data_IF_232403455297
#
_entry.id   IF_232403455297
#
_cell.length_a   1.000
_cell.length_b   1.000
_cell.length_c   1.000
_cell.angle_alpha   90.00
_cell.angle_beta   90.00
_cell.angle_gamma   90.00
#
_symmetry.space_group_name_H-M   'P 1'
#
loop_
_entity.id
_entity.type
_entity.pdbx_description
1 polymer ?
#
# COMPACT_ATOMS: atom_id res chain seq x y z
N UNK A 1 21.63 102.84 -24.21
CA UNK A 1 21.12 102.20 -25.58
C UNK A 1 21.91 101.09 -26.20
N UNK A 2 21.12 100.31 -25.94
CA UNK A 2 21.28 98.57 -26.85
C UNK A 2 22.71 98.15 -26.73
N UNK A 3 22.81 96.73 -26.29
CA UNK A 3 22.83 95.76 -27.26
C UNK A 3 23.14 94.61 -25.77
N UNK A 4 22.25 93.43 -25.11
CA UNK A 4 21.83 92.53 -26.11
C UNK A 4 22.53 91.17 -25.99
N UNK A 5 21.99 90.08 -24.99
CA UNK A 5 21.94 88.79 -25.09
C UNK A 5 23.48 87.71 -25.19
N UNK A 6 22.95 86.63 -25.10
CA UNK A 6 22.36 85.63 -23.70
C UNK A 6 23.30 84.73 -23.13
N UNK A 7 23.21 84.08 -22.24
CA UNK A 7 22.97 82.57 -22.55
C UNK A 7 22.99 81.49 -21.54
N UNK A 8 22.07 80.27 -21.57
CA UNK A 8 21.41 79.57 -20.99
C UNK A 8 21.68 78.94 -19.77
N UNK A 9 21.35 79.03 -18.61
CA UNK A 9 21.39 78.20 -17.45
C UNK A 9 21.60 76.73 -17.63
N UNK A 10 22.70 75.74 -17.83
CA UNK A 10 22.91 74.92 -17.59
C UNK A 10 22.71 74.65 -16.82
N UNK A 11 22.16 73.96 -15.78
CA UNK A 11 21.60 73.36 -14.54
C UNK A 11 21.78 72.22 -14.56
N UNK A 12 22.87 71.25 -14.34
CA UNK A 12 23.32 69.23 -14.67
C UNK A 12 22.30 69.07 -13.55
N UNK A 13 21.46 68.13 -14.43
CA UNK A 13 20.74 66.94 -13.71
C UNK A 13 21.25 66.34 -12.48
N UNK A 14 20.56 66.93 -11.40
CA UNK A 14 20.67 66.38 -9.93
C UNK A 14 20.40 64.93 -9.87
N UNK A 15 21.41 63.90 -9.98
CA UNK A 15 21.06 62.58 -9.75
C UNK A 15 21.06 62.08 -8.33
N UNK A 16 20.54 62.76 -7.50
CA UNK A 16 20.19 62.39 -6.30
C UNK A 16 18.97 61.56 -5.62
N UNK A 17 17.28 62.09 -5.93
CA UNK A 17 16.71 61.57 -5.91
C UNK A 17 15.90 60.16 -6.29
N UNK A 18 16.38 59.95 -7.30
CA UNK A 18 16.42 58.72 -7.68
C UNK A 18 16.78 57.06 -7.44
N UNK A 19 17.97 57.39 -7.11
CA UNK A 19 18.64 56.17 -6.15
C UNK A 19 17.30 55.83 -4.65
N UNK A 20 16.98 56.60 -4.00
CA UNK A 20 16.49 56.98 -2.93
C UNK A 20 14.78 55.97 -2.70
N UNK A 21 14.28 56.41 -3.90
CA UNK A 21 12.93 55.76 -4.35
C UNK A 21 12.94 54.90 -5.00
N UNK A 22 14.00 54.47 -5.55
CA UNK A 22 13.99 52.79 -6.18
C UNK A 22 14.38 51.78 -4.68
N UNK A 23 15.33 52.62 -3.93
CA UNK A 23 15.72 51.71 -2.68
C UNK A 23 14.03 51.53 -2.18
N UNK A 24 13.60 52.58 -1.72
CA UNK A 24 12.40 52.28 -0.95
C UNK A 24 11.23 50.90 -1.80
N UNK A 25 11.17 51.41 -3.11
CA UNK A 25 10.61 50.48 -3.84
C UNK A 25 11.13 49.19 -3.57
N UNK A 26 12.18 48.59 -3.93
CA UNK A 26 13.09 47.28 -4.13
C UNK A 26 12.98 47.07 -2.29
N UNK A 27 13.17 47.67 -0.92
CA UNK A 27 13.08 47.60 0.03
C UNK A 27 11.25 46.69 0.25
N UNK A 28 10.07 47.80 -0.49
CA UNK A 28 9.15 47.13 -0.37
C UNK A 28 8.54 46.30 -0.86
N UNK A 29 9.09 46.06 -2.02
CA UNK A 29 8.97 44.93 -2.45
C UNK A 29 9.50 43.66 -2.64
N UNK A 30 10.67 43.49 -1.65
CA UNK A 30 11.44 42.88 -1.08
C UNK A 30 10.55 42.30 0.26
N UNK A 31 9.81 42.91 1.08
CA UNK A 31 9.08 42.44 2.39
C UNK A 31 7.66 42.54 1.59
N UNK A 32 7.26 42.47 0.74
CA UNK A 32 5.52 41.66 -0.33
C UNK A 32 6.65 40.16 -0.30
N UNK A 33 7.34 39.57 -1.30
CA UNK A 33 8.50 38.88 -1.15
C UNK A 33 8.55 37.81 -0.50
N UNK A 34 9.38 38.65 0.85
CA UNK A 34 9.49 37.59 2.13
C UNK A 34 8.19 37.29 2.60
N UNK A 35 7.18 37.92 2.56
CA UNK A 35 6.07 37.90 3.08
C UNK A 35 5.40 36.41 1.93
N UNK A 36 5.17 36.57 1.00
CA UNK A 36 4.57 35.36 0.21
C UNK A 36 5.82 34.24 0.49
N UNK A 37 7.04 34.36 0.27
CA UNK A 37 7.85 33.21 0.89
C UNK A 37 7.54 32.46 2.25
N UNK A 38 7.23 33.30 2.93
CA UNK A 38 7.08 33.07 4.38
C UNK A 38 5.45 32.47 4.46
N UNK A 39 4.35 32.57 3.85
CA UNK A 39 3.29 32.18 3.44
C UNK A 39 3.28 30.72 2.95
N UNK A 40 4.18 30.71 1.51
CA UNK A 40 4.55 29.81 0.60
C UNK A 40 5.67 28.37 1.37
N UNK A 41 6.33 28.74 2.44
CA UNK A 41 6.79 27.80 3.61
C UNK A 41 6.21 27.06 4.77
N UNK A 42 5.33 27.98 5.24
CA UNK A 42 4.06 27.80 6.11
C UNK A 42 3.16 26.99 5.80
N UNK A 43 3.04 27.14 4.36
CA UNK A 43 1.90 26.37 3.47
C UNK A 43 2.65 25.07 3.48
N UNK A 44 3.90 24.85 2.96
CA UNK A 44 4.42 23.59 2.70
C UNK A 44 4.87 22.74 3.90
N UNK A 45 5.16 23.43 5.05
CA UNK A 45 5.33 22.78 6.13
C UNK A 45 3.64 22.53 6.82
N UNK A 46 2.61 23.34 6.74
CA UNK A 46 1.95 22.54 7.00
C UNK A 46 1.29 21.43 6.47
N UNK A 47 0.97 21.47 5.16
CA UNK A 47 1.31 20.19 3.80
C UNK A 47 1.89 18.79 4.73
N UNK A 48 3.39 19.26 4.85
CA UNK A 48 3.86 17.85 5.39
C UNK A 48 3.31 17.56 6.80
N UNK A 49 3.28 18.47 7.37
CA UNK A 49 2.76 18.17 9.26
C UNK A 49 1.68 17.68 8.81
N UNK A 50 0.38 17.50 8.28
CA UNK A 50 -0.72 16.89 7.95
C UNK A 50 -0.83 15.96 7.15
N UNK A 51 0.40 15.44 6.67
CA UNK A 51 0.66 14.32 5.73
C UNK A 51 1.21 13.34 6.85
N UNK A 52 1.54 13.73 7.74
CA UNK A 52 2.41 12.51 8.57
C UNK A 52 1.60 12.67 9.74
N UNK A 53 0.40 13.14 10.00
CA UNK A 53 -0.48 13.42 11.08
C UNK A 53 -1.55 12.82 11.09
N UNK A 54 -1.64 11.39 10.63
CA UNK A 54 -2.63 10.88 10.75
C UNK A 54 -2.52 9.73 11.93
N UNK A 55 -3.23 10.29 12.76
CA UNK A 55 -3.28 9.01 14.15
C UNK A 55 -4.40 7.67 13.73
N UNK A 56 -3.56 6.78 13.84
CA UNK A 56 -4.31 5.35 14.34
C UNK A 56 -4.80 5.54 15.71
N UNK A 57 -5.58 5.75 16.04
CA UNK A 57 -6.75 5.54 17.11
C UNK A 57 -6.88 3.90 17.04
N UNK A 58 -6.16 3.21 17.64
CA UNK A 58 -6.30 1.69 17.84
C UNK A 58 -7.34 1.84 19.48
N UNK A 59 -7.90 2.01 20.04
CA UNK A 59 -8.92 1.92 20.97
C UNK A 59 -8.22 0.33 21.44
N UNK A 60 -7.47 -0.32 22.50
CA UNK A 60 -7.38 -1.59 23.19
C UNK A 60 -8.34 -2.12 24.02
N UNK A 61 -9.66 -1.63 23.19
CA UNK A 61 -10.66 -2.18 24.00
C UNK A 61 -10.78 -3.63 23.89
N UNK A 62 -10.95 -4.55 25.06
CA UNK A 62 -11.19 -5.98 24.96
C UNK A 62 -11.38 -6.38 23.52
N UNK A 63 -10.80 -6.88 22.96
CA UNK A 63 -11.09 -7.33 21.55
C UNK A 63 -11.96 -8.60 21.53
N UNK A 64 -13.10 -8.52 21.63
CA UNK A 64 -13.97 -9.26 21.70
C UNK A 64 -14.63 -9.28 20.00
N UNK A 65 -14.68 -11.12 20.09
CA UNK A 65 -15.48 -11.26 18.40
C UNK A 65 -17.02 -10.75 18.79
N UNK A 66 -17.60 -9.83 18.15
CA UNK A 66 -18.85 -10.33 17.90
C UNK A 66 -19.53 -11.08 17.16
N UNK A 67 -20.77 -11.27 18.23
CA UNK A 67 -21.46 -12.78 17.73
C UNK A 67 -22.02 -12.59 16.54
N UNK A 68 -21.97 -13.11 15.10
CA UNK A 68 -22.89 -12.81 14.07
C UNK A 68 -23.17 -11.13 13.56
N UNK A 69 -22.04 -10.26 14.03
CA UNK A 69 -22.61 -8.98 13.04
C UNK A 69 -21.74 -8.85 12.05
N UNK A 70 -20.55 -9.58 11.58
CA UNK A 70 -19.99 -9.74 10.18
C UNK A 70 -20.70 -10.12 9.53
N UNK A 71 -21.97 -10.55 9.59
CA UNK A 71 -22.41 -11.69 8.83
C UNK A 71 -23.80 -11.27 8.53
N UNK A 72 -24.20 -10.51 9.65
CA UNK A 72 -25.48 -9.35 9.55
C UNK A 72 -25.20 -7.95 8.40
N UNK A 73 -24.10 -7.54 8.94
CA UNK A 73 -23.23 -6.39 7.55
C UNK A 73 -23.27 -7.13 6.39
N UNK A 74 -22.93 -8.45 6.20
CA UNK A 74 -22.44 -8.75 4.83
C UNK A 74 -23.79 -9.31 4.26
N UNK A 75 -24.89 -9.60 5.17
CA UNK A 75 -26.27 -10.12 4.12
C UNK A 75 -26.86 -8.59 3.59
N UNK A 76 -26.75 -7.62 4.39
CA UNK A 76 -27.29 -6.30 3.98
C UNK A 76 -26.42 -6.24 2.67
N UNK A 77 -25.55 -5.83 2.81
CA UNK A 77 -24.19 -5.56 1.67
C UNK A 77 -24.13 -5.95 0.20
N UNK A 78 -24.25 -7.42 0.12
CA UNK A 78 -23.85 -8.98 -0.57
C UNK A 78 -25.55 -9.06 -1.00
N UNK A 79 -25.90 -9.20 -2.34
CA UNK A 79 -27.23 -9.73 -2.84
C UNK A 79 -26.89 -10.83 -3.18
N UNK A 80 -27.67 -12.20 -1.72
CA UNK A 80 -27.65 -13.45 -2.24
C UNK A 80 -25.84 -13.73 -1.56
N UNK A 81 -26.23 -13.57 0.00
CA UNK A 81 -25.21 -13.79 0.75
C UNK A 81 -24.77 -14.86 0.92
N UNK A 82 -23.88 -15.95 0.89
CA UNK A 82 -23.91 -17.20 1.74
C UNK A 82 -22.40 -17.32 2.46
N UNK A 83 -22.17 -18.02 3.54
CA UNK A 83 -21.03 -18.34 4.09
C UNK A 83 -19.84 -19.26 3.38
N UNK A 84 -20.39 -19.62 1.86
CA UNK A 84 -19.63 -20.81 1.64
C UNK A 84 -19.31 -20.93 -0.02
N UNK A 85 -19.12 -19.55 -0.43
CA UNK A 85 -17.56 -20.03 -1.40
C UNK A 85 -16.81 -20.48 -0.75
N UNK A 86 -15.67 -21.30 -1.58
CA UNK A 86 -14.29 -21.43 -1.20
C UNK A 86 -13.23 -20.79 -1.03
N UNK A 87 -12.31 -20.31 -0.39
CA UNK A 87 -11.61 -19.64 -0.37
C UNK A 87 -10.24 -19.60 -1.25
N UNK A 88 -10.00 -21.22 -1.28
CA UNK A 88 -9.48 -21.64 -2.23
C UNK A 88 -9.42 -22.62 -3.47
N UNK A 89 -9.07 -22.79 -4.33
CA UNK A 89 -9.25 -23.56 -5.26
C UNK A 89 -9.04 -25.17 -4.50
N UNK A 90 -9.48 -26.08 -4.89
CA UNK A 90 -9.36 -27.39 -4.49
C UNK A 90 -9.59 -28.72 -5.34
N UNK A 91 -7.92 -29.40 -5.08
CA UNK A 91 -8.30 -30.30 -6.13
C UNK A 91 -9.47 -31.37 -6.69
N UNK A 92 -10.47 -31.47 -5.94
CA UNK A 92 -11.59 -32.30 -6.09
C UNK A 92 -12.90 -31.60 -6.98
N UNK A 93 -12.49 -30.25 -7.23
CA UNK A 93 -13.15 -29.33 -7.94
C UNK A 93 -12.95 -29.54 -9.86
N UNK A 94 -11.64 -30.15 -9.93
CA UNK A 94 -11.41 -30.38 -11.32
C UNK A 94 -11.08 -31.89 -11.72
N UNK A 95 -10.92 -32.79 -10.77
CA UNK A 95 -10.85 -34.42 -10.81
C UNK A 95 -12.54 -35.03 -11.49
N UNK A 96 -13.17 -34.30 -11.82
CA UNK A 96 -14.53 -34.53 -12.27
C UNK A 96 -15.62 -33.66 -12.92
N UNK A 97 -14.90 -32.24 -13.70
CA UNK A 97 -15.76 -31.66 -14.43
C UNK A 97 -17.02 -31.75 -14.21
N UNK A 98 -18.08 -31.44 -13.49
CA UNK A 98 -19.15 -31.38 -14.19
C UNK A 98 -19.87 -30.24 -14.61
N UNK A 99 -19.27 -29.08 -14.76
CA UNK A 99 -19.45 -27.91 -15.17
C UNK A 99 -17.70 -26.76 -15.40
N UNK A 100 -17.48 -27.12 -16.19
CA UNK A 100 -16.01 -25.97 -17.00
C UNK A 100 -16.16 -24.79 -16.60
N UNK A 101 -15.46 -23.84 -16.12
CA UNK A 101 -15.68 -22.60 -15.58
C UNK A 101 -15.46 -21.93 -16.89
N UNK A 102 -16.64 -20.95 -17.59
CA UNK A 102 -17.33 -20.24 -18.58
C UNK A 102 -16.26 -18.86 -18.70
N UNK A 103 -15.76 -18.54 -17.38
CA UNK A 103 -14.51 -17.63 -17.10
C UNK A 103 -12.91 -17.42 -17.54
N UNK A 104 -11.79 -17.22 -18.17
CA UNK A 104 -10.89 -17.01 -17.73
C UNK A 104 -10.09 -16.69 -16.39
N UNK A 105 -9.17 -16.57 -16.07
CA UNK A 105 -8.74 -16.00 -15.37
C UNK A 105 -8.81 -14.45 -15.26
N UNK A 106 -9.02 -13.36 -14.52
CA UNK A 106 -8.96 -14.53 -12.37
C UNK A 106 -10.14 -14.25 -12.23
N UNK A 107 -11.47 -14.26 -13.45
CA UNK A 107 -12.63 -14.48 -12.53
C UNK A 107 -13.04 -16.08 -12.60
N UNK A 108 -13.01 -16.89 -13.56
CA UNK A 108 -12.27 -18.49 -13.63
C UNK A 108 -10.90 -18.98 -14.05
N UNK A 109 -11.43 -20.46 -14.35
CA UNK A 109 -10.23 -21.02 -14.94
C UNK A 109 -9.91 -21.68 -16.16
N UNK A 110 -11.32 -21.12 -17.08
CA UNK A 110 -11.47 -21.70 -18.82
C UNK A 110 -9.72 -21.25 -19.33
N UNK A 111 -9.57 -22.45 -19.78
CA UNK A 111 -8.18 -22.96 -20.45
C UNK A 111 -6.75 -23.44 -19.74
N UNK A 112 -6.91 -23.28 -18.77
CA UNK A 112 -5.89 -23.61 -17.66
C UNK A 112 -6.09 -24.76 -16.52
N UNK A 113 -7.16 -25.42 -16.72
CA UNK A 113 -7.29 -26.54 -15.94
C UNK A 113 -5.97 -27.77 -15.82
N UNK A 114 -5.72 -28.12 -17.30
CA UNK A 114 -4.55 -29.28 -17.23
C UNK A 114 -3.36 -28.39 -16.36
N UNK A 115 -3.09 -27.14 -15.88
CA UNK A 115 -1.99 -26.87 -14.94
C UNK A 115 -2.60 -26.68 -13.96
N UNK A 116 -3.70 -26.04 -13.51
CA UNK A 116 -3.71 -26.19 -12.52
C UNK A 116 -4.56 -27.53 -11.78
N UNK A 117 -4.89 -28.34 -12.48
CA UNK A 117 -4.85 -29.98 -11.72
C UNK A 117 -3.13 -30.01 -11.20
N UNK A 118 -2.23 -30.00 -11.95
CA UNK A 118 -0.63 -30.72 -11.83
C UNK A 118 -0.48 -30.17 -10.32
N UNK A 119 -0.64 -28.73 -10.37
CA UNK A 119 -0.53 -27.64 -9.39
C UNK A 119 -0.87 -27.89 -7.93
N UNK A 120 -2.34 -27.85 -7.94
CA UNK A 120 -3.14 -28.45 -6.67
C UNK A 120 -2.43 -29.99 -6.38
N UNK A 121 -2.36 -30.77 -7.11
CA UNK A 121 -1.72 -32.17 -6.89
C UNK A 121 -0.48 -31.65 -5.52
N UNK A 122 0.21 -30.71 -6.28
CA UNK A 122 1.40 -30.63 -5.12
C UNK A 122 1.16 -29.41 -4.46
N UNK A 123 0.46 -28.55 -4.23
CA UNK A 123 0.15 -27.59 -3.22
C UNK A 123 -0.71 -27.85 -2.27
N UNK A 124 -0.60 -26.95 -1.11
CA UNK A 124 -1.58 -27.38 0.01
C UNK A 124 -2.95 -26.24 -0.40
N UNK A 125 -4.05 -26.46 -0.19
CA UNK A 125 -5.18 -25.86 -0.28
C UNK A 125 -6.13 -25.49 1.13
N UNK A 126 -5.66 -25.80 1.94
CA UNK A 126 -6.07 -25.53 3.40
C UNK A 126 -5.39 -24.77 4.53
N UNK A 127 -6.40 -23.51 4.85
CA UNK A 127 -5.38 -22.68 5.93
C UNK A 127 -4.99 -23.72 7.19
N UNK A 128 -4.35 -23.59 7.38
CA UNK A 128 -3.40 -24.05 8.83
C UNK A 128 -4.06 -24.28 9.40
N UNK A 129 -4.04 -25.21 10.08
CA UNK A 129 -5.57 -26.03 11.34
C UNK A 129 -5.57 -25.05 12.94
N UNK A 130 -4.38 -24.47 12.78
CA UNK A 130 -4.28 -24.02 14.08
C UNK A 130 -5.41 -22.08 14.11
N UNK A 131 -5.65 -21.87 13.08
CA UNK A 131 -6.61 -21.20 12.53
C UNK A 131 -8.18 -21.06 12.63
N UNK A 132 -8.15 -22.37 11.99
CA UNK A 132 -9.59 -23.26 11.65
C UNK A 132 -10.06 -23.70 12.80
N UNK A 133 -9.26 -24.27 14.06
CA UNK A 133 -9.71 -24.56 15.39
C UNK A 133 -10.21 -23.07 16.97
N UNK A 134 -10.00 -21.91 16.26
CA UNK A 134 -10.23 -20.85 17.02
C UNK A 134 -11.64 -20.44 16.87
N UNK A 135 -12.81 -20.45 17.57
CA UNK A 135 -13.50 -19.64 17.85
C UNK A 135 -13.70 -18.22 17.82
N UNK A 136 -13.07 -17.27 17.75
CA UNK A 136 -13.12 -16.32 17.64
C UNK A 136 -11.64 -15.77 16.75
N UNK A 137 -11.22 -15.52 15.68
CA UNK A 137 -10.64 -15.19 14.36
C UNK A 137 -10.26 -14.51 14.29
N UNK A 138 -9.26 -13.34 14.90
CA UNK A 138 -8.71 -11.94 14.40
C UNK A 138 -7.89 -11.43 13.25
N UNK A 139 -8.19 -10.66 12.37
CA UNK A 139 -7.75 -10.49 11.19
C UNK A 139 -7.16 -9.21 11.26
N UNK A 140 -5.76 -9.04 10.82
CA UNK A 140 -5.17 -7.71 10.41
C UNK A 140 -4.93 -7.53 8.93
N UNK A 141 -5.39 -6.92 7.96
CA UNK A 141 -5.00 -6.77 6.47
C UNK A 141 -3.95 -5.93 6.44
N UNK A 142 -2.85 -5.73 6.28
CA UNK A 142 -1.39 -4.60 6.28
C UNK A 142 -1.34 -4.64 4.73
N UNK A 143 -1.96 -3.09 3.88
CA UNK A 143 -1.10 -3.01 3.23
C UNK A 143 -0.24 -2.17 2.88
N UNK A 144 0.61 -1.87 1.69
CA UNK A 144 1.46 -1.25 1.55
C UNK A 144 1.61 0.20 1.21
N UNK A 145 0.65 1.15 1.48
CA UNK A 145 0.61 2.12 2.11
C UNK A 145 1.48 3.45 2.03
N UNK A 146 2.14 4.65 1.92
CA UNK A 146 2.89 4.88 2.83
C UNK A 146 2.73 5.45 4.43
N UNK A 147 1.29 5.48 4.50
CA UNK A 147 1.07 6.34 5.91
C UNK A 147 0.93 5.24 7.05
N UNK A 148 1.65 4.37 6.51
CA UNK A 148 1.84 3.21 8.02
C UNK A 148 3.68 3.68 8.06
N UNK A 149 4.64 4.71 7.60
CA UNK A 149 5.60 4.74 8.03
C UNK A 149 5.39 5.83 9.14
N UNK A 150 6.36 5.44 9.82
CA UNK A 150 6.67 6.46 11.42
C UNK A 150 5.01 6.37 12.21
N UNK A 151 4.39 5.49 12.33
CA UNK A 151 2.73 5.12 12.88
C UNK A 151 2.89 4.54 13.56
N UNK A 152 3.82 3.65 14.35
CA UNK A 152 4.31 2.66 15.13
C UNK A 152 3.00 2.02 15.83
N UNK A 153 2.41 1.48 14.97
CA UNK A 153 1.23 -0.07 15.10
C UNK A 153 1.66 -0.97 15.03
N UNK A 154 2.78 -1.45 15.04
CA UNK A 154 3.81 -2.38 14.64
C UNK A 154 3.11 -3.28 16.00
N UNK A 155 3.04 -2.84 17.05
CA UNK A 155 2.70 -3.89 18.43
C UNK A 155 1.73 -3.97 17.92
N UNK A 156 0.66 -3.44 17.98
CA UNK A 156 -1.02 -3.31 17.90
C UNK A 156 -1.24 -3.81 16.57
N UNK A 157 -0.64 -4.49 15.37
CA UNK A 157 -1.15 -5.51 14.02
C UNK A 157 -0.26 -6.74 14.87
N UNK A 158 0.56 -7.13 15.66
CA UNK A 158 1.17 -8.14 16.43
C UNK A 158 0.58 -8.63 17.60
N UNK A 159 -1.32 -8.21 18.03
CA UNK A 159 -2.15 -8.64 18.88
C UNK A 159 -2.84 -9.37 18.19
N UNK A 160 -3.09 -9.20 16.83
CA UNK A 160 -3.97 -10.02 15.61
C UNK A 160 -3.42 -11.94 15.92
N UNK A 161 -4.91 -12.50 15.52
CA UNK A 161 -4.15 -14.28 15.54
C UNK A 161 -4.05 -14.51 14.45
N UNK A 162 -4.45 -13.68 13.19
CA UNK A 162 -3.97 -13.50 11.30
C UNK A 162 -3.46 -12.01 10.98
N UNK A 163 -2.57 -12.63 10.61
CA UNK A 163 -1.75 -10.80 10.17
C UNK A 163 -1.74 -11.56 8.52
N UNK A 164 -2.51 -10.58 7.61
CA UNK A 164 -2.72 -11.15 6.30
C UNK A 164 -1.69 -9.93 5.21
N UNK A 165 -0.58 -10.22 4.63
CA UNK A 165 0.09 -8.84 3.65
C UNK A 165 -0.22 -8.86 2.27
N UNK A 166 0.26 -8.07 1.68
CA UNK A 166 0.05 -8.59 0.17
C UNK A 166 1.38 -7.84 -0.24
N UNK A 167 1.67 -8.54 -2.20
CA UNK A 167 2.59 -8.02 -2.61
C UNK A 167 3.92 -8.08 -1.93
N UNK A 168 4.82 -7.62 -2.28
CA UNK A 168 6.25 -7.56 -1.70
C UNK A 168 6.26 -6.60 -0.83
N UNK A 169 5.44 -6.28 0.46
CA UNK A 169 5.61 -5.61 1.68
C UNK A 169 6.80 -5.69 2.63
N UNK A 170 7.88 -4.81 2.66
CA UNK A 170 8.45 -5.11 3.48
C UNK A 170 8.44 -5.20 4.88
N UNK A 171 9.19 -6.31 5.43
CA UNK A 171 8.54 -5.88 7.13
C UNK A 171 10.24 -5.62 7.82
N UNK A 172 10.84 -6.32 7.12
CA UNK A 172 12.72 -5.78 8.13
C UNK A 172 12.56 -4.13 7.76
N UNK A 173 13.04 -4.00 8.95
CA UNK A 173 13.53 -2.53 8.79
C UNK A 173 12.52 -1.25 9.84
N UNK A 174 10.99 -2.35 9.01
CA UNK A 174 10.05 -1.14 9.33
C UNK A 174 8.79 -1.69 10.71
N UNK A 175 9.67 -3.25 11.27
CA UNK A 175 8.83 -3.52 12.23
C UNK A 175 8.22 -2.59 13.38
N UNK A 176 8.36 -1.34 13.42
CA UNK A 176 7.38 -0.62 14.30
C UNK A 176 6.39 -0.08 13.96
N UNK A 177 6.22 -0.04 12.77
CA UNK A 177 5.35 0.39 12.02
C UNK A 177 4.16 -0.80 11.31
N UNK A 178 4.81 -1.93 10.86
CA UNK A 178 3.92 -2.85 10.70
C UNK A 178 4.01 -4.12 11.46
N UNK A 179 4.29 -4.42 12.33
CA UNK A 179 4.80 -5.63 13.32
C UNK A 179 6.04 -6.39 12.19
N UNK A 180 5.98 -7.31 13.10
CA UNK A 180 6.55 -8.51 13.08
C UNK A 180 5.94 -9.87 12.35
N UNK A 181 4.71 -10.14 12.90
CA UNK A 181 3.85 -10.93 12.54
C UNK A 181 3.52 -11.31 10.74
N UNK A 182 3.81 -12.12 10.25
CA UNK A 182 2.97 -12.41 8.77
C UNK A 182 2.28 -13.89 8.64
N UNK A 183 0.84 -13.92 9.42
CA UNK A 183 0.53 -15.70 8.68
C UNK A 183 0.36 -15.47 7.41
N UNK A 184 0.08 -15.17 6.43
CA UNK A 184 -0.49 -15.07 4.96
C UNK A 184 -0.09 -13.75 4.52
N UNK A 185 0.32 -14.12 2.89
CA UNK A 185 0.88 -13.24 1.91
C UNK A 185 0.33 -13.52 0.63
N UNK A 186 -0.37 -12.58 -0.03
CA UNK A 186 -0.57 -12.73 -1.38
C UNK A 186 -0.34 -12.25 -1.95
N UNK A 187 0.25 -12.84 -3.03
CA UNK A 187 1.26 -12.69 -4.05
C UNK A 187 0.66 -12.71 -5.21
N UNK A 188 1.49 -12.34 -6.39
CA UNK A 188 1.24 -12.81 -8.03
C UNK A 188 2.46 -12.49 -8.53
N UNK A 189 3.41 -13.29 -9.36
CA UNK A 189 4.76 -13.74 -10.06
C UNK A 189 5.79 -12.07 -10.03
N UNK A 190 4.48 -11.21 -10.66
CA UNK A 190 5.71 -9.47 -10.50
C UNK A 190 5.57 -8.95 -9.41
N UNK A 191 4.92 -9.31 -8.29
CA UNK A 191 4.99 -8.98 -6.77
C UNK A 191 5.81 -9.38 -6.19
N UNK A 192 5.95 -10.77 -6.58
CA UNK A 192 7.14 -11.72 -5.68
C UNK A 192 8.28 -11.30 -5.46
N UNK A 193 8.31 -11.88 -3.88
CA UNK A 193 10.12 -11.76 -3.51
C UNK A 193 10.72 -12.27 -3.81
N UNK A 194 12.18 -12.24 -4.15
CA UNK A 194 12.74 -13.35 -4.69
C UNK A 194 13.30 -14.16 -3.54
N UNK A 195 13.64 -14.40 -2.50
CA UNK A 195 13.76 -14.59 -1.31
C UNK A 195 12.52 -14.74 -0.28
N UNK A 196 11.00 -15.49 -0.02
CA UNK A 196 10.34 -15.11 0.45
C UNK A 196 10.59 -15.64 1.90
N UNK A 197 12.07 -15.62 2.09
CA UNK A 197 11.69 -15.84 3.30
C UNK A 197 12.93 -14.53 4.43
N UNK A 198 12.72 -13.58 3.49
CA UNK A 198 13.44 -12.23 4.32
C UNK A 198 12.39 -11.56 5.16
N UNK A 199 11.38 -11.42 4.57
CA UNK A 199 9.80 -10.74 5.21
C UNK A 199 8.52 -11.72 5.77
N UNK A 200 9.19 -12.65 5.81
CA UNK A 200 8.09 -13.97 6.26
C UNK A 200 8.23 -14.89 7.37
N UNK A 201 7.39 -14.93 8.35
CA UNK A 201 8.36 -15.94 9.45
C UNK A 201 7.92 -17.17 8.56
N UNK A 202 8.60 -18.48 9.38
CA UNK A 202 8.86 -19.73 8.80
C UNK A 202 7.80 -20.41 8.17
N UNK A 203 6.44 -20.28 9.03
CA UNK A 203 5.28 -20.41 8.96
C UNK A 203 4.14 -19.78 8.28
N UNK A 204 4.18 -18.56 7.68
CA UNK A 204 3.38 -18.33 6.63
C UNK A 204 3.08 -19.03 5.56
N UNK A 205 1.80 -18.95 5.19
CA UNK A 205 1.25 -19.73 3.67
C UNK A 205 1.28 -18.35 2.75
N UNK A 206 2.05 -18.89 1.91
CA UNK A 206 2.16 -17.88 0.71
C UNK A 206 1.12 -18.53 -0.61
N UNK A 207 -0.19 -17.00 -0.34
CA UNK A 207 -1.13 -17.52 -1.23
C UNK A 207 -0.95 -16.48 -3.13
N UNK A 208 -0.72 -17.18 -4.05
CA UNK A 208 -0.75 -17.18 -4.80
C UNK A 208 -2.25 -16.90 -5.76
N UNK A 209 -2.17 -15.35 -5.84
CA UNK A 209 -3.22 -14.68 -6.98
C UNK A 209 -3.30 -14.82 -8.11
N UNK A 210 -3.80 -15.55 -9.17
CA UNK A 210 -3.67 -15.76 -10.63
C UNK A 210 -4.16 -14.85 -11.49
N UNK A 211 -3.67 -13.71 -12.15
CA UNK A 211 -4.35 -13.33 -13.10
C UNK A 211 -4.10 -13.44 -14.49
N UNK A 212 -3.50 -14.75 -14.82
CA UNK A 212 -3.08 -15.18 -16.13
C UNK A 212 -2.66 -16.52 -16.18
N UNK A 213 -2.90 -17.28 -17.52
CA UNK A 213 -2.14 -18.55 -17.56
C UNK A 213 -0.77 -18.61 -17.17
N UNK A 214 0.32 -17.53 -17.42
CA UNK A 214 1.79 -17.43 -17.38
C UNK A 214 1.74 -17.26 -15.19
N UNK A 215 0.77 -17.22 -14.95
CA UNK A 215 0.77 -17.42 -13.43
C UNK A 215 0.89 -18.42 -13.03
N UNK A 216 0.43 -19.49 -13.29
CA UNK A 216 0.48 -21.32 -13.31
C UNK A 216 1.97 -21.46 -13.50
N UNK A 217 2.38 -21.14 -14.92
CA UNK A 217 3.49 -22.05 -15.38
C UNK A 217 4.67 -21.54 -14.54
N UNK A 218 4.58 -20.16 -14.08
CA UNK A 218 5.41 -19.62 -13.43
C UNK A 218 5.68 -20.47 -12.11
N UNK A 219 4.83 -20.54 -11.15
CA UNK A 219 4.67 -21.49 -10.26
C UNK A 219 4.89 -22.68 -10.45
N UNK A 220 4.25 -23.55 -11.26
CA UNK A 220 5.13 -24.92 -11.99
C UNK A 220 6.07 -24.79 -12.07
N UNK A 221 7.46 -23.76 -12.82
CA UNK A 221 8.67 -23.52 -12.36
C UNK A 221 9.39 -23.30 -11.33
N UNK A 222 9.18 -22.84 -10.34
CA UNK A 222 9.27 -22.74 -9.07
C UNK A 222 9.53 -23.80 -8.42
N UNK A 223 7.95 -24.87 -8.28
CA UNK A 223 7.98 -25.96 -7.81
C UNK A 223 8.97 -26.79 -7.71
N UNK A 224 8.84 -27.02 -9.35
CA UNK A 224 9.81 -28.08 -9.68
C UNK A 224 11.62 -27.99 -10.38
N UNK A 225 11.56 -26.23 -10.19
CA UNK A 225 13.42 -26.14 -9.52
C UNK A 225 13.65 -26.37 -8.39
N UNK A 226 12.95 -25.78 -7.12
CA UNK A 226 13.34 -26.59 -6.09
C UNK A 226 13.39 -27.90 -5.88
N UNK A 227 12.66 -28.50 -6.62
CA UNK A 227 13.15 -30.78 -6.24
C UNK A 227 14.55 -30.73 -7.09
N UNK A 228 15.02 -29.83 -8.26
CA UNK A 228 16.35 -30.25 -8.57
C UNK A 228 17.52 -29.84 -7.67
N UNK A 229 17.28 -28.74 -6.42
CA UNK A 229 18.55 -28.20 -5.88
C UNK A 229 18.52 -29.24 -4.54
N UNK A 230 17.20 -29.63 -4.67
CA UNK A 230 17.64 -31.28 -3.31
C UNK A 230 17.67 -32.21 -3.57
N UNK A 231 18.57 -32.43 -4.83
CA UNK A 231 18.96 -34.05 -5.63
C UNK A 231 20.48 -33.99 -4.66
#
# INVERSE_FOLDING_TARGET
MEKVTPDVSHERLSCKTFPHLLIKMINKSRWKILGLLAVFLLMVWYTISREESFDFHFQDEKMTCPFKEVEKKAAQLIPNYTREPPLFLHLKDYFWVKTPSLYELPYGTKGTEDILLRLLAITSYSLPENFQSLKCQRCAVVGNGYRLRNSSIGEVINKYDIVIRLNNAPVRGYERDVGTKTTMRLFYPESAHFNPQTDNNPNTLLVLVAFKPMDFLWMETILHDKKRVSS
#
